data_IF_400746435154
#
_entry.id   IF_400746435154
#
_cell.length_a   1.000
_cell.length_b   1.000
_cell.length_c   1.000
_cell.angle_alpha   90.00
_cell.angle_beta   90.00
_cell.angle_gamma   90.00
#
_symmetry.space_group_name_H-M   'P 1'
#
loop_
_entity.id
_entity.type
_entity.pdbx_description
1 polymer ?
#
# COMPACT_ATOMS: atom_id res chain seq x y z
N UNK A 1 -11.59 6.61 20.05
CA UNK A 1 -10.51 7.03 19.52
C UNK A 1 -11.29 7.60 18.05
N UNK A 2 -10.51 8.48 17.31
CA UNK A 2 -10.74 9.28 16.35
C UNK A 2 -9.63 8.02 15.65
N UNK A 3 -10.32 7.53 14.12
CA UNK A 3 -9.21 6.22 13.37
C UNK A 3 -8.64 7.40 12.54
N UNK A 4 -7.49 7.38 12.51
CA UNK A 4 -6.64 7.85 11.14
C UNK A 4 -6.56 7.39 10.20
N UNK A 5 -6.89 7.64 8.83
CA UNK A 5 -6.33 7.05 8.01
C UNK A 5 -6.15 8.07 6.55
N UNK A 6 -5.43 8.80 6.93
CA UNK A 6 -4.67 10.08 6.41
C UNK A 6 -3.36 10.17 7.01
N UNK A 7 -2.18 9.75 6.31
CA UNK A 7 -1.08 9.94 6.47
C UNK A 7 -0.20 10.69 5.96
N UNK A 8 -0.11 12.24 6.06
CA UNK A 8 1.45 13.20 5.46
C UNK A 8 2.41 13.40 5.76
N UNK A 9 3.30 13.28 5.55
CA UNK A 9 4.99 13.47 5.43
C UNK A 9 5.40 14.81 5.28
N UNK A 10 4.65 15.65 4.50
CA UNK A 10 4.75 16.95 4.24
C UNK A 10 3.56 17.59 3.97
N UNK A 11 3.52 18.75 3.56
CA UNK A 11 2.57 19.74 3.85
C UNK A 11 2.06 19.74 2.53
N UNK A 12 0.95 18.95 1.94
CA UNK A 12 0.10 19.19 0.80
C UNK A 12 -0.40 19.99 0.53
N UNK A 13 -0.95 20.86 0.99
CA UNK A 13 -2.10 22.36 0.86
C UNK A 13 -1.19 23.44 0.72
N UNK A 14 0.18 23.38 1.13
CA UNK A 14 1.43 24.58 0.19
C UNK A 14 1.68 24.03 -1.40
N UNK A 15 1.94 22.57 -1.36
CA UNK A 15 2.37 22.34 -2.62
C UNK A 15 1.29 22.51 -3.86
N UNK A 16 1.77 23.33 -4.90
CA UNK A 16 0.96 23.12 -6.60
C UNK A 16 1.79 21.59 -6.84
N UNK A 17 0.75 20.73 -7.21
CA UNK A 17 1.41 19.11 -7.82
C UNK A 17 1.78 19.68 -8.73
N UNK A 18 3.12 19.65 -9.51
CA UNK A 18 3.65 19.91 -10.57
C UNK A 18 3.71 18.33 -11.24
N UNK A 19 2.96 18.13 -12.37
CA UNK A 19 2.69 17.02 -12.98
C UNK A 19 4.20 16.81 -13.52
N UNK A 20 5.00 15.47 -13.73
CA UNK A 20 5.58 14.69 -14.03
C UNK A 20 5.58 14.92 -15.49
N UNK A 21 4.62 14.43 -16.02
CA UNK A 21 4.67 14.71 -17.49
C UNK A 21 4.24 15.85 -18.80
N UNK A 22 5.01 15.86 -19.34
CA UNK A 22 5.28 16.85 -20.10
C UNK A 22 4.76 16.79 -21.80
N UNK A 23 4.69 15.42 -22.19
CA UNK A 23 3.97 14.47 -23.48
C UNK A 23 3.14 13.91 -23.29
N UNK A 24 1.92 13.94 -24.34
CA UNK A 24 1.48 13.20 -24.56
C UNK A 24 1.97 11.60 -24.41
N UNK A 25 1.51 10.48 -23.40
CA UNK A 25 2.03 8.99 -23.96
C UNK A 25 1.19 8.49 -24.76
N UNK A 26 0.40 9.39 -25.29
CA UNK A 26 -0.41 8.55 -26.67
C UNK A 26 0.01 8.86 -28.08
N UNK A 27 0.64 10.58 -28.21
CA UNK A 27 0.83 10.96 -29.57
C UNK A 27 2.15 11.42 -29.39
N UNK A 28 2.57 11.63 -28.52
CA UNK A 28 4.18 12.36 -28.01
C UNK A 28 4.05 14.26 -28.15
N UNK A 29 2.68 14.55 -28.28
CA UNK A 29 2.64 16.34 -28.37
C UNK A 29 2.61 16.47 -26.73
N UNK A 30 3.19 17.67 -26.94
CA UNK A 30 3.26 18.71 -25.66
C UNK A 30 2.03 18.71 -25.24
N UNK A 31 1.69 18.26 -23.82
CA UNK A 31 0.23 18.49 -23.23
C UNK A 31 0.02 19.83 -22.78
N UNK A 32 -1.11 20.39 -22.53
CA UNK A 32 -1.23 21.87 -21.99
C UNK A 32 -2.24 21.54 -20.84
N UNK A 33 -1.59 23.06 -20.05
CA UNK A 33 -2.44 22.52 -18.39
C UNK A 33 -3.96 23.26 -18.74
N UNK A 34 -4.82 22.31 -18.17
CA UNK A 34 -6.49 22.75 -18.32
C UNK A 34 -6.67 23.47 -16.92
N UNK A 35 -7.02 24.21 -16.32
CA UNK A 35 -7.72 24.16 -14.84
C UNK A 35 -9.19 23.99 -14.98
N UNK A 36 -9.41 22.88 -14.03
CA UNK A 36 -11.08 23.31 -13.72
C UNK A 36 -11.26 23.67 -12.37
N UNK A 37 -12.18 23.81 -11.89
CA UNK A 37 -12.69 24.78 -10.62
C UNK A 37 -11.46 25.13 -9.39
N UNK A 38 -11.09 23.41 -9.53
CA UNK A 38 -9.88 23.25 -8.00
C UNK A 38 -8.89 22.28 -8.60
N UNK A 39 -8.62 21.89 -9.32
CA UNK A 39 -7.65 20.98 -10.18
C UNK A 39 -7.16 21.46 -11.40
N UNK A 40 -5.97 21.48 -11.73
CA UNK A 40 -4.92 21.53 -13.02
C UNK A 40 -4.84 19.83 -13.67
N UNK A 41 -5.61 20.04 -14.77
CA UNK A 41 -5.06 18.37 -15.72
C UNK A 41 -3.98 18.75 -17.12
N UNK A 42 -3.68 17.84 -17.07
CA UNK A 42 -2.93 18.09 -18.46
C UNK A 42 -3.81 17.59 -19.56
N UNK A 43 -3.99 18.29 -20.58
CA UNK A 43 -4.55 17.55 -22.06
C UNK A 43 -3.97 17.95 -23.07
N UNK A 44 -3.66 17.12 -23.96
CA UNK A 44 -3.36 16.93 -25.53
C UNK A 44 -4.20 17.91 -26.17
N UNK A 45 -3.78 18.66 -26.93
CA UNK A 45 -4.01 19.26 -27.71
C UNK A 45 -4.59 18.99 -29.05
N UNK A 46 -3.59 17.74 -29.40
CA UNK A 46 -3.90 16.80 -30.70
C UNK A 46 -4.89 16.13 -30.87
N UNK A 47 -4.58 14.88 -29.67
CA UNK A 47 -5.12 13.75 -29.54
C UNK A 47 -6.42 13.67 -28.90
N UNK A 48 -6.67 14.69 -27.95
CA UNK A 48 -7.97 15.19 -26.99
C UNK A 48 -7.49 14.22 -25.04
N UNK A 49 -6.53 13.56 -25.32
CA UNK A 49 -5.67 12.40 -24.04
C UNK A 49 -6.00 13.79 -22.48
N UNK A 50 -6.23 13.07 -21.95
CA UNK A 50 -6.68 14.06 -20.69
C UNK A 50 -5.58 12.99 -19.79
N UNK A 51 -4.72 13.12 -18.95
CA UNK A 51 -3.88 12.93 -18.08
C UNK A 51 -4.45 12.88 -16.62
N UNK A 52 -4.99 11.95 -15.95
CA UNK A 52 -5.22 11.91 -15.05
C UNK A 52 -4.03 11.59 -13.61
N UNK A 53 -4.13 12.44 -12.66
CA UNK A 53 -2.85 12.18 -11.70
C UNK A 53 -3.87 11.33 -10.86
N UNK A 54 -3.81 9.88 -10.23
CA UNK A 54 -4.71 9.13 -9.14
C UNK A 54 -3.51 9.03 -8.31
N UNK A 55 -3.84 8.46 -7.31
CA UNK A 55 -3.06 7.77 -6.18
C UNK A 55 -2.58 6.19 -6.62
N UNK A 56 -1.35 6.23 -6.23
CA UNK A 56 -1.21 4.13 -6.95
C UNK A 56 -1.63 3.64 -5.95
N UNK A 57 -2.99 2.91 -6.25
CA UNK A 57 -3.56 1.69 -5.57
C UNK A 57 -2.50 0.40 -5.41
N UNK A 58 -2.83 0.33 -3.77
CA UNK A 58 -1.53 -1.15 -3.07
C UNK A 58 -2.43 -1.45 -1.90
N UNK A 59 -1.81 -2.79 -1.53
CA UNK A 59 -2.77 -3.53 -0.40
C UNK A 59 -1.38 -3.59 0.52
N UNK A 60 -1.27 -3.77 1.88
CA UNK A 60 -0.90 -4.33 2.77
C UNK A 60 -1.60 -5.22 3.77
N UNK A 61 -0.66 -6.49 4.03
CA UNK A 61 -1.42 -7.36 4.82
C UNK A 61 -1.10 -7.47 6.14
N UNK A 62 -1.68 -7.83 7.06
CA UNK A 62 -1.81 -7.76 8.52
C UNK A 62 -2.03 -9.77 8.52
N UNK A 63 -0.60 -10.04 8.33
CA UNK A 63 -1.05 -11.37 8.78
C UNK A 63 -0.29 -11.96 10.25
N UNK A 64 -1.47 -12.48 10.80
CA UNK A 64 -1.42 -12.57 12.22
C UNK A 64 -1.39 -14.54 12.56
N UNK A 65 -0.67 -14.58 13.36
CA UNK A 65 -0.49 -15.80 14.03
C UNK A 65 0.17 -16.29 15.13
N UNK A 66 -0.75 -16.68 16.28
CA UNK A 66 -0.14 -17.18 17.34
C UNK A 66 0.30 -15.51 18.49
N UNK A 67 -0.43 -14.61 18.18
CA UNK A 67 -0.39 -13.52 18.68
C UNK A 67 0.73 -12.58 17.91
N UNK A 68 1.08 -13.14 17.24
CA UNK A 68 2.54 -12.30 16.52
C UNK A 68 2.41 -11.66 15.24
N UNK A 69 2.63 -10.75 14.56
CA UNK A 69 2.63 -10.15 13.54
C UNK A 69 3.70 -10.45 12.21
N UNK A 70 3.62 -10.77 11.16
CA UNK A 70 5.04 -11.11 10.27
C UNK A 70 5.41 -9.36 9.78
N UNK A 71 6.98 -9.10 9.91
CA UNK A 71 7.07 -7.86 9.62
C UNK A 71 7.93 -8.07 8.33
N UNK A 72 8.26 -7.50 7.17
CA UNK A 72 9.90 -7.22 7.01
C UNK A 72 10.55 -6.47 6.62
N UNK A 73 11.83 -6.77 6.83
CA UNK A 73 12.98 -5.50 6.69
C UNK A 73 13.08 -5.25 5.65
N UNK A 74 12.86 -3.92 4.81
CA UNK A 74 13.18 -3.52 3.23
C UNK A 74 14.56 -3.73 2.99
N UNK A 75 14.57 -4.20 1.94
CA UNK A 75 15.93 -4.13 0.60
C UNK A 75 16.50 -2.45 0.73
N UNK A 76 17.88 -2.58 1.36
CA UNK A 76 18.17 -0.97 1.26
C UNK A 76 18.28 -0.43 -0.29
N UNK A 77 17.89 -1.20 -1.42
CA UNK A 77 18.33 -0.72 -2.21
C UNK A 77 16.72 0.37 -3.07
N UNK A 78 15.91 -0.33 -2.18
CA UNK A 78 14.51 0.15 -2.39
C UNK A 78 13.55 1.22 -0.98
N UNK A 79 12.69 1.64 -1.76
CA UNK A 79 12.09 2.90 -0.59
C UNK A 79 12.34 2.58 0.43
N UNK A 80 12.67 3.43 1.51
CA UNK A 80 12.57 3.39 3.04
C UNK A 80 13.30 1.76 3.02
N UNK A 81 14.55 1.89 2.58
CA UNK A 81 15.25 0.64 2.93
C UNK A 81 15.92 0.57 4.28
N UNK A 82 16.31 -0.83 5.25
CA UNK A 82 16.59 -0.78 6.24
C UNK A 82 15.45 -0.55 7.30
N UNK A 83 13.96 -0.21 7.06
CA UNK A 83 13.23 -0.07 8.09
C UNK A 83 12.53 -1.16 7.80
N UNK A 84 11.27 -1.33 8.46
CA UNK A 84 9.95 -2.54 8.66
C UNK A 84 8.85 -2.20 8.26
N UNK A 85 8.44 -3.08 7.13
CA UNK A 85 7.19 -2.49 7.22
C UNK A 85 5.97 -3.75 7.48
N UNK A 86 4.88 -3.64 6.87
CA UNK A 86 3.96 -5.27 6.75
C UNK A 86 4.38 -5.21 5.11
N UNK A 87 3.90 -6.75 4.87
CA UNK A 87 4.07 -6.83 3.78
C UNK A 87 2.99 -6.23 2.54
N UNK A 88 3.47 -6.34 1.36
CA UNK A 88 2.26 -5.98 0.33
C UNK A 88 3.07 -5.01 -0.88
N UNK A 89 2.15 -4.76 -1.86
CA UNK A 89 2.59 -3.90 -3.10
C UNK A 89 1.64 -3.04 -3.80
N UNK A 90 1.72 -2.92 -4.74
CA UNK A 90 1.05 -2.07 -5.62
C UNK A 90 -0.29 -3.64 -6.50
N UNK A 91 -1.14 -3.41 -6.64
CA UNK A 91 -1.92 -3.81 -7.20
C UNK A 91 -1.72 -3.14 -8.99
N UNK A 92 -1.69 -4.50 -9.61
CA UNK A 92 -1.35 -4.42 -11.28
C UNK A 92 -2.32 -4.30 -11.67
N UNK A 93 -2.59 -4.05 -13.68
CA UNK A 93 -3.46 -3.22 -14.09
C UNK A 93 -4.67 -4.46 -14.07
N UNK A 94 -4.04 -5.68 -14.37
CA UNK A 94 -4.92 -7.03 -14.98
C UNK A 94 -5.42 -7.71 -13.51
N UNK A 95 -5.28 -7.44 -11.91
CA UNK A 95 -5.39 -8.20 -11.01
C UNK A 95 -6.90 -7.20 -10.33
N UNK A 96 -7.11 -8.35 -9.14
CA UNK A 96 -7.76 -7.33 -7.95
C UNK A 96 -7.08 -7.46 -6.82
N UNK A 97 -7.67 -6.77 -5.86
CA UNK A 97 -6.52 -6.41 -5.03
C UNK A 97 -6.48 -7.50 -4.16
N UNK A 98 -7.64 -8.77 -4.19
CA UNK A 98 -7.20 -10.16 -3.54
C UNK A 98 -5.88 -10.83 -4.06
N UNK A 99 -5.84 -10.57 -5.28
CA UNK A 99 -5.45 -11.68 -6.29
C UNK A 99 -4.36 -10.76 -6.21
N UNK A 100 -3.62 -9.55 -5.91
CA UNK A 100 -2.44 -8.75 -5.87
C UNK A 100 -2.02 -9.23 -4.07
N UNK A 101 -2.84 -9.08 -2.92
CA UNK A 101 -2.51 -9.22 -1.99
C UNK A 101 -1.71 -11.21 -1.63
N UNK A 102 -2.20 -11.97 -2.60
CA UNK A 102 -1.93 -13.03 -2.47
C UNK A 102 -0.52 -13.23 -3.11
N UNK A 103 -0.40 -12.61 -4.36
CA UNK A 103 0.64 -12.61 -4.95
C UNK A 103 1.79 -12.02 -4.38
N UNK A 104 1.60 -10.73 -4.13
CA UNK A 104 2.58 -9.70 -3.05
C UNK A 104 3.28 -10.46 -1.97
N UNK A 105 2.08 -11.28 -1.01
CA UNK A 105 2.79 -12.31 -0.05
C UNK A 105 3.69 -13.36 -0.55
N UNK A 106 3.11 -13.88 -1.56
CA UNK A 106 4.36 -14.90 -1.67
C UNK A 106 5.33 -14.58 -2.45
N UNK A 107 5.73 -13.73 -2.99
CA UNK A 107 6.73 -12.84 -3.77
C UNK A 107 7.21 -12.32 -2.47
N UNK A 108 6.88 -11.51 -1.37
CA UNK A 108 7.86 -11.45 -0.03
C UNK A 108 8.19 -12.03 0.76
N UNK A 109 7.18 -13.09 0.96
CA UNK A 109 7.39 -13.99 2.07
C UNK A 109 7.44 -15.43 2.14
N UNK A 110 7.11 -15.96 1.22
CA UNK A 110 7.28 -17.31 0.74
C UNK A 110 5.52 -17.69 1.19
N UNK A 111 4.97 -17.36 1.99
CA UNK A 111 3.53 -17.98 2.55
C UNK A 111 2.51 -17.97 1.55
N UNK A 112 1.52 -18.96 1.96
CA UNK A 112 0.65 -18.88 1.30
C UNK A 112 -0.33 -18.62 2.45
N UNK A 113 -1.51 -17.79 2.33
CA UNK A 113 -2.14 -16.92 3.43
C UNK A 113 -3.79 -17.22 3.02
N UNK A 114 -4.38 -17.02 4.39
CA UNK A 114 -5.98 -16.97 3.52
C UNK A 114 -6.59 -15.58 4.53
N UNK A 115 -7.10 -14.88 3.73
CA UNK A 115 -7.38 -13.53 4.50
C UNK A 115 -8.60 -13.35 4.49
N UNK A 116 -9.09 -13.10 6.00
CA UNK A 116 -9.87 -12.64 6.37
C UNK A 116 -10.85 -11.78 6.27
N UNK A 117 -10.40 -10.38 6.43
CA UNK A 117 -11.24 -9.44 6.06
C UNK A 117 -10.21 -8.31 5.73
N UNK A 118 -11.56 -6.72 5.37
CA UNK A 118 -10.61 -5.73 4.86
C UNK A 118 -10.89 -4.90 6.06
N UNK A 119 -9.95 -4.09 7.04
CA UNK A 119 -9.33 -3.96 7.76
C UNK A 119 -9.62 -2.34 7.75
N UNK A 120 -9.12 -1.92 6.92
CA UNK A 120 -9.06 -0.45 7.12
C UNK A 120 -8.40 0.05 5.21
N UNK A 121 -8.72 1.24 4.64
CA UNK A 121 -8.69 1.87 3.85
C UNK A 121 -7.59 2.91 4.45
N UNK A 122 -6.76 3.66 3.76
CA UNK A 122 -5.52 4.27 4.27
C UNK A 122 -5.06 5.58 2.94
N UNK A 123 -5.07 6.42 3.32
CA UNK A 123 -4.17 7.64 1.89
C UNK A 123 -2.79 7.75 2.34
N UNK A 124 -1.69 7.59 1.89
CA UNK A 124 -0.37 8.16 2.17
C UNK A 124 -0.16 8.88 1.32
N UNK A 125 0.41 10.16 1.08
CA UNK A 125 1.02 11.27 1.25
C UNK A 125 3.01 11.38 0.95
N UNK A 126 3.35 10.62 0.68
CA UNK A 126 4.79 10.28 0.98
C UNK A 126 5.45 11.41 0.61
N UNK A 127 5.18 12.01 -0.88
CA UNK A 127 5.94 13.45 -1.54
C UNK A 127 5.16 13.75 -2.65
N UNK A 128 5.27 14.96 -3.33
CA UNK A 128 4.26 15.73 -3.99
C UNK A 128 4.17 14.48 -5.33
N UNK A 129 4.80 13.58 -5.35
CA UNK A 129 5.00 12.55 -6.64
C UNK A 129 4.70 11.18 -6.35
N UNK A 130 4.38 11.31 -4.97
CA UNK A 130 3.69 9.59 -4.90
C UNK A 130 3.15 9.85 -3.67
N UNK A 131 1.79 9.32 -4.26
CA UNK A 131 0.84 9.44 -2.92
C UNK A 131 -0.05 7.93 -2.94
N UNK A 132 -0.26 7.35 -2.09
CA UNK A 132 -1.21 6.12 -2.49
C UNK A 132 -2.16 5.78 -1.89
N UNK A 133 -3.34 5.08 -2.17
CA UNK A 133 -4.71 4.42 -1.46
C UNK A 133 -4.49 2.87 -1.08
N UNK A 134 -4.43 2.31 0.53
CA UNK A 134 -3.87 1.52 0.49
C UNK A 134 -5.53 0.53 1.24
N UNK A 135 -5.28 -0.30 0.36
CA UNK A 135 -6.18 -1.54 1.43
C UNK A 135 -5.84 -1.98 2.06
N UNK A 136 -5.99 -2.55 3.62
CA UNK A 136 -5.57 -3.11 4.50
C UNK A 136 -6.29 -3.89 5.07
N UNK A 137 -5.21 -5.52 4.79
CA UNK A 137 -5.98 -7.13 4.69
C UNK A 137 -6.13 -7.52 5.74
N UNK A 138 -6.56 -8.28 6.87
CA UNK A 138 -6.16 -9.30 7.75
C UNK A 138 -6.28 -10.80 7.25
N UNK A 139 -4.98 -11.37 7.48
CA UNK A 139 -5.11 -12.40 7.17
C UNK A 139 -4.20 -13.43 7.89
N UNK A 140 -4.80 -14.89 7.72
CA UNK A 140 -3.63 -16.14 8.28
C UNK A 140 -3.06 -16.74 7.48
N UNK A 141 -1.44 -17.08 7.96
CA UNK A 141 -1.09 -18.13 7.72
C UNK A 141 -1.77 -19.33 7.42
N UNK A 142 -1.40 -19.88 6.17
CA UNK A 142 -2.34 -21.73 5.73
C UNK A 142 -0.86 -22.18 5.97
N UNK A 143 0.09 -21.89 4.82
CA UNK A 143 1.30 -23.00 4.59
C UNK A 143 2.26 -21.91 4.52
N UNK A 144 3.56 -22.87 4.02
CA UNK A 144 5.11 -21.72 3.25
C UNK A 144 6.08 -21.82 4.39
N UNK A 145 7.24 -21.75 4.29
CA UNK A 145 7.86 -21.37 5.14
C UNK A 145 8.32 -19.53 4.39
N UNK A 146 9.05 -19.50 5.69
CA UNK A 146 9.57 -17.59 5.90
C UNK A 146 10.69 -17.70 4.75
N UNK A 147 10.31 -16.97 3.61
CA UNK A 147 11.47 -17.09 2.51
C UNK A 147 11.89 -15.50 2.14
N UNK A 148 12.24 -14.59 2.67
CA UNK A 148 12.54 -12.83 2.17
C UNK A 148 12.38 -13.14 0.90
N UNK A 149 11.74 -12.52 -0.16
CA UNK A 149 11.91 -12.09 -1.40
C UNK A 149 11.56 -10.47 -1.74
N UNK A 150 11.61 -10.12 -3.47
CA UNK A 150 11.59 -9.14 -4.14
C UNK A 150 12.30 -8.15 -3.03
N UNK A 151 11.03 -7.22 -2.57
CA UNK A 151 11.67 -6.03 -1.90
C UNK A 151 12.29 -6.10 -0.37
N UNK A 152 12.14 -7.59 0.13
CA UNK A 152 12.42 -7.54 1.39
C UNK A 152 13.22 -8.56 1.88
N UNK A 153 14.46 -7.90 2.20
CA UNK A 153 15.21 -8.40 2.80
C UNK A 153 15.34 -9.65 3.91
N UNK A 154 14.44 -9.44 5.01
CA UNK A 154 14.42 -10.10 6.42
C UNK A 154 13.17 -10.70 6.69
N UNK A 155 12.41 -11.30 7.30
CA UNK A 155 11.41 -11.44 7.96
C UNK A 155 11.09 -11.90 9.25
N UNK A 156 10.31 -11.22 9.84
CA UNK A 156 10.79 -11.74 11.46
C UNK A 156 8.91 -11.78 11.89
N UNK A 157 8.52 -12.51 13.03
CA UNK A 157 7.46 -12.68 13.20
C UNK A 157 7.94 -11.35 14.91
N UNK A 158 7.06 -10.56 15.31
CA UNK A 158 6.98 -9.61 16.18
C UNK A 158 5.60 -9.74 16.58
N UNK A 159 5.65 -9.51 18.65
CA UNK A 159 4.33 -9.28 19.60
C UNK A 159 3.52 -8.35 18.75
N UNK A 160 2.31 -8.77 18.89
CA UNK A 160 1.53 -7.47 18.43
C UNK A 160 1.45 -6.36 18.99
N UNK A 161 2.07 -6.45 20.48
CA UNK A 161 1.69 -5.82 21.54
C UNK A 161 3.24 -4.70 21.23
N UNK A 162 4.02 -5.37 21.09
CA UNK A 162 5.52 -4.26 20.35
C UNK A 162 6.66 -5.18 21.27
N UNK A 163 7.71 -4.31 21.58
CA UNK A 163 7.92 -3.53 20.98
C UNK A 163 8.36 -3.67 19.04
N UNK A 164 8.02 -2.84 18.35
CA UNK A 164 8.17 -2.47 17.07
C UNK A 164 9.66 -2.08 16.37
N UNK A 165 10.63 -2.79 15.43
CA UNK A 165 11.37 -2.11 15.05
C UNK A 165 11.21 -0.73 14.34
N UNK A 166 12.31 -0.08 14.02
CA UNK A 166 12.02 0.74 13.16
C UNK A 166 11.23 0.98 11.74
N UNK A 167 10.14 1.61 12.05
CA UNK A 167 8.96 0.74 10.75
C UNK A 167 9.14 2.13 9.59
N UNK A 168 8.72 1.72 8.62
CA UNK A 168 9.03 2.49 7.20
C UNK A 168 7.89 3.17 6.85
N UNK A 169 6.90 2.98 7.60
CA UNK A 169 5.33 3.50 7.44
C UNK A 169 4.85 3.82 8.80
N UNK A 170 4.22 5.44 9.03
CA UNK A 170 3.60 5.58 10.08
C UNK A 170 2.18 4.69 10.17
N UNK A 171 1.82 4.41 8.63
CA UNK A 171 0.34 4.11 8.72
C UNK A 171 0.35 2.81 9.71
N UNK A 172 1.30 1.81 8.66
CA UNK A 172 1.74 0.78 9.77
C UNK A 172 1.59 0.22 10.87
N UNK A 173 2.25 1.32 11.65
CA UNK A 173 2.34 1.27 13.11
C UNK A 173 0.98 1.40 13.73
N UNK A 174 0.37 2.40 13.04
CA UNK A 174 -1.07 2.56 13.73
C UNK A 174 -2.17 1.52 13.67
N UNK A 175 -1.94 0.71 12.22
CA UNK A 175 -2.75 -0.09 11.91
C UNK A 175 -2.44 -1.11 13.06
N UNK A 176 -1.80 -1.91 12.74
CA UNK A 176 -1.30 -2.50 13.88
C UNK A 176 -1.56 -2.91 15.49
N UNK A 177 -1.18 -1.46 15.88
CA UNK A 177 -1.88 -0.98 17.12
C UNK A 177 -3.02 -0.80 17.36
N UNK A 178 -3.85 -0.31 16.42
CA UNK A 178 -5.60 -0.18 16.49
C UNK A 178 -6.09 -1.88 16.64
N UNK A 179 -5.06 -2.77 15.49
CA UNK A 179 -5.86 -4.17 15.68
C UNK A 179 -5.70 -4.58 17.05
N UNK A 180 -4.40 -4.07 17.58
CA UNK A 180 -3.83 -5.06 19.01
C UNK A 180 -5.00 -4.33 19.88
N UNK A 181 -5.41 -3.04 20.15
CA UNK A 181 -6.32 -2.43 20.77
C UNK A 181 -7.63 -2.67 20.71
N UNK A 182 -8.09 -2.78 19.57
CA UNK A 182 -9.79 -3.00 18.94
C UNK A 182 -10.19 -4.16 18.65
N UNK A 183 -9.12 -5.28 18.52
CA UNK A 183 -9.53 -6.01 18.39
C UNK A 183 -10.47 -6.25 16.78
N UNK A 184 -10.48 -5.33 15.98
CA UNK A 184 -11.17 -4.79 15.06
C UNK A 184 -11.57 -5.92 14.29
N UNK A 185 -12.84 -6.39 13.84
CA UNK A 185 -12.69 -7.65 12.68
C UNK A 185 -12.80 -7.37 11.38
N UNK A 186 -13.19 -6.04 11.01
CA UNK A 186 -13.00 -5.51 10.02
C UNK A 186 -14.55 -5.31 9.30
N UNK A 187 -14.46 -5.64 7.44
CA UNK A 187 -15.66 -6.39 6.69
C UNK A 187 -15.19 -8.33 6.23
N UNK A 188 -15.79 -8.55 6.02
CA UNK A 188 -15.16 -10.07 5.95
C UNK A 188 -15.53 -9.85 4.40
N UNK A 189 -14.19 -10.69 3.38
CA UNK A 189 -13.82 -10.69 2.05
C UNK A 189 -14.78 -12.16 1.81
N UNK A 190 -15.51 -12.39 0.47
CA UNK A 190 -16.09 -13.44 -0.95
C UNK A 190 -15.31 -14.36 -0.09
N UNK A 191 -15.64 -15.65 0.75
CA UNK A 191 -14.96 -16.97 0.68
C UNK A 191 -14.07 -17.30 -0.34
N UNK A 192 -14.97 -17.45 -1.75
CA UNK A 192 -14.21 -17.96 -2.74
C UNK A 192 -12.45 -17.58 -2.90
N UNK A 193 -12.35 -16.29 -2.72
CA UNK A 193 -11.27 -15.65 -3.23
C UNK A 193 -10.42 -15.59 -1.87
N UNK A 194 -11.31 -15.69 -0.61
CA UNK A 194 -10.10 -15.94 0.76
C UNK A 194 -8.48 -16.79 0.62
N UNK A 195 -8.89 -17.38 -0.06
CA UNK A 195 -7.56 -18.24 -0.25
C UNK A 195 -7.62 -18.78 -1.65
N UNK A 196 -6.26 -18.95 -2.80
CA UNK A 196 -5.57 -19.49 -3.87
C UNK A 196 -5.37 -20.93 -3.51
#
# INVERSE_FOLDING_TARGET
MKTKQIFETYNRKGNQTISKFRYCPVCGTQCISISTLKHSKLKCPQCGFILYQNPSPGVVVLIVHNNMILLGERDNKVFMGGKWSLPGGFIEFDEDFLSAAHREIMEETGLSIKIISILSVVSNFFSPDLHTLVIVLLAKKINGALQPGDDMAKLEWFPLSGPFPSMAFEADRHIINRYYTTKLTGTSVDPRFASL
#
